data_IF_927170953077
#
_entry.id   IF_927170953077
#
_cell.length_a   1.000
_cell.length_b   1.000
_cell.length_c   1.000
_cell.angle_alpha   90.00
_cell.angle_beta   90.00
_cell.angle_gamma   90.00
#
_symmetry.space_group_name_H-M   'P 1'
#
loop_
_entity.id
_entity.type
_entity.pdbx_description
1 polymer ?
#
# COMPACT_ATOMS: atom_id res chain seq x y z
N UNK A 1 -3.27 -15.67 6.21
CA UNK A 1 -1.56 -15.40 6.59
C UNK A 1 -0.94 -15.38 5.34
N UNK A 2 -0.04 -14.41 5.29
CA UNK A 2 0.87 -14.37 3.86
C UNK A 2 2.73 -14.39 4.35
N UNK A 3 3.15 -15.55 3.54
CA UNK A 3 4.23 -15.83 3.87
C UNK A 3 5.22 -15.34 3.09
N UNK A 4 6.36 -14.54 3.44
CA UNK A 4 7.14 -14.36 2.54
C UNK A 4 8.41 -15.05 2.91
N UNK A 5 8.79 -15.59 0.94
CA UNK A 5 9.86 -16.29 1.48
C UNK A 5 10.66 -16.64 0.54
N UNK A 6 11.62 -17.11 0.29
CA UNK A 6 13.34 -17.10 -0.24
C UNK A 6 13.14 -18.52 -1.09
N UNK A 7 13.34 -19.23 -0.21
CA UNK A 7 13.32 -20.60 -0.11
C UNK A 7 12.41 -21.61 0.00
N UNK A 8 12.47 -22.97 -0.35
CA UNK A 8 11.42 -23.82 -0.45
C UNK A 8 11.43 -24.51 1.35
N UNK A 9 12.84 -24.89 1.44
CA UNK A 9 13.62 -25.75 2.59
C UNK A 9 12.98 -25.23 4.10
N UNK A 10 13.09 -23.78 3.43
CA UNK A 10 12.87 -23.02 4.92
C UNK A 10 11.04 -22.67 5.18
N UNK A 11 10.29 -22.76 3.86
CA UNK A 11 9.50 -22.97 4.17
C UNK A 11 8.31 -23.87 4.79
N UNK A 12 9.19 -24.92 4.53
CA UNK A 12 8.80 -26.13 5.16
C UNK A 12 8.72 -25.90 6.82
N UNK A 13 10.27 -25.42 6.78
CA UNK A 13 10.54 -25.56 8.71
C UNK A 13 9.26 -24.61 9.30
N UNK A 14 9.51 -23.46 8.64
CA UNK A 14 8.62 -22.27 9.36
C UNK A 14 7.04 -22.60 9.32
N UNK A 15 6.41 -23.31 8.01
CA UNK A 15 5.14 -24.22 8.69
C UNK A 15 5.08 -25.42 9.27
N UNK A 16 6.07 -26.06 9.73
CA UNK A 16 5.68 -26.80 11.12
C UNK A 16 6.26 -25.98 12.41
N UNK A 17 6.91 -24.91 12.68
CA UNK A 17 6.79 -24.67 13.48
C UNK A 17 5.57 -23.54 13.83
N UNK A 18 4.65 -22.53 12.83
CA UNK A 18 3.69 -22.43 12.88
C UNK A 18 2.44 -23.57 13.39
N UNK A 19 2.35 -24.07 12.59
CA UNK A 19 1.54 -25.79 13.16
C UNK A 19 1.99 -25.87 14.89
N UNK A 20 3.22 -26.14 15.07
CA UNK A 20 3.26 -26.39 16.43
C UNK A 20 2.97 -24.82 17.73
N UNK A 21 2.97 -24.17 17.26
CA UNK A 21 2.68 -22.96 17.88
C UNK A 21 1.57 -22.66 18.20
N UNK A 22 0.66 -22.78 16.49
CA UNK A 22 -1.10 -22.74 16.00
C UNK A 22 -1.52 -23.83 17.69
N UNK A 23 -0.90 -25.07 17.42
CA UNK A 23 -1.63 -26.27 18.18
C UNK A 23 -1.55 -25.75 20.01
N UNK A 24 -0.72 -25.42 20.36
CA UNK A 24 -0.31 -24.73 21.77
C UNK A 24 -1.09 -23.32 22.08
N UNK A 25 -1.23 -22.43 21.19
CA UNK A 25 -2.08 -21.18 21.30
C UNK A 25 -3.75 -21.67 21.13
N UNK A 26 -3.99 -23.04 20.66
CA UNK A 26 -5.63 -23.21 20.17
C UNK A 26 -5.57 -22.58 19.06
N UNK A 27 -5.33 -22.14 17.66
CA UNK A 27 -5.41 -21.68 16.64
C UNK A 27 -5.06 -22.62 15.56
N UNK A 28 -6.33 -22.61 14.25
CA UNK A 28 -6.16 -23.13 13.79
C UNK A 28 -6.02 -22.36 11.92
N UNK A 29 -4.98 -22.72 11.51
CA UNK A 29 -4.65 -21.98 10.39
C UNK A 29 -5.34 -22.32 9.12
N UNK A 30 -6.14 -21.02 8.53
CA UNK A 30 -7.11 -20.90 7.27
C UNK A 30 -6.07 -21.36 6.25
N UNK A 31 -6.12 -22.81 5.28
CA UNK A 31 -5.05 -22.77 4.35
C UNK A 31 -5.04 -21.82 3.47
N UNK A 32 -6.91 -22.02 3.07
CA UNK A 32 -7.52 -21.69 1.79
C UNK A 32 -7.37 -19.98 1.92
N UNK A 33 -7.35 -19.15 2.65
CA UNK A 33 -7.13 -17.79 2.76
C UNK A 33 -5.29 -17.34 3.19
N UNK A 34 -4.60 -18.30 3.08
CA UNK A 34 -3.17 -18.26 3.35
C UNK A 34 -2.28 -17.93 2.08
N UNK A 35 -1.08 -17.44 2.23
CA UNK A 35 -1.00 -17.20 0.61
C UNK A 35 0.26 -17.12 0.95
N UNK A 36 1.40 -17.61 -0.39
CA UNK A 36 2.98 -17.48 -0.32
C UNK A 36 3.11 -17.07 -1.25
N UNK A 37 4.24 -15.76 -0.81
CA UNK A 37 4.39 -15.28 -1.97
C UNK A 37 6.06 -15.28 -2.09
N UNK A 38 6.18 -15.42 -3.23
CA UNK A 38 7.53 -15.96 -3.46
C UNK A 38 8.63 -15.03 -4.09
N UNK A 39 9.60 -15.19 -3.80
CA UNK A 39 10.59 -14.09 -4.63
C UNK A 39 11.40 -14.44 -5.27
N UNK A 40 11.00 -15.15 -6.39
CA UNK A 40 11.92 -16.28 -7.41
C UNK A 40 11.29 -15.95 -8.71
N UNK A 41 12.62 -15.95 -9.88
CA UNK A 41 12.52 -15.42 -10.91
C UNK A 41 12.87 -17.04 -12.02
N UNK A 42 13.20 -17.77 -11.24
CA UNK A 42 13.28 -19.44 -12.11
C UNK A 42 11.95 -19.87 -12.07
N UNK A 43 11.69 -19.95 -13.05
CA UNK A 43 9.82 -20.51 -13.92
C UNK A 43 10.27 -22.32 -13.31
N UNK A 44 11.24 -22.85 -13.40
CA UNK A 44 11.24 -24.25 -12.65
C UNK A 44 10.67 -24.16 -11.86
N UNK A 45 11.43 -23.71 -11.02
CA UNK A 45 11.42 -23.41 -9.35
C UNK A 45 9.87 -23.31 -8.85
N UNK A 46 9.36 -22.25 -9.77
CA UNK A 46 7.41 -21.43 -9.90
C UNK A 46 6.75 -22.68 -9.60
N UNK A 47 7.33 -24.11 -11.02
CA UNK A 47 6.35 -24.98 -11.19
C UNK A 47 6.37 -26.22 -9.98
N UNK A 48 7.43 -26.17 -10.17
CA UNK A 48 8.42 -27.39 -8.47
C UNK A 48 7.33 -27.07 -7.75
N UNK A 49 7.29 -25.61 -6.84
CA UNK A 49 6.81 -25.19 -5.55
C UNK A 49 5.56 -25.43 -5.70
N UNK A 50 4.51 -24.68 -6.45
CA UNK A 50 3.20 -24.69 -7.17
C UNK A 50 2.87 -26.23 -6.27
N UNK A 51 3.50 -27.30 -6.60
CA UNK A 51 2.90 -28.72 -6.43
C UNK A 51 3.41 -29.10 -4.84
N UNK A 52 4.27 -28.73 -4.71
CA UNK A 52 4.73 -28.48 -3.27
C UNK A 52 4.15 -28.09 -1.79
N UNK A 53 4.01 -26.97 -1.88
CA UNK A 53 3.29 -26.09 -1.16
C UNK A 53 1.80 -26.47 -1.36
N UNK A 54 0.92 -26.42 0.29
CA UNK A 54 0.21 -26.10 0.74
C UNK A 54 -1.05 -25.08 0.38
N UNK A 55 -0.38 -23.77 0.87
CA UNK A 55 -0.48 -22.54 0.16
C UNK A 55 -1.03 -22.15 -0.95
N UNK A 56 -2.04 -21.46 -1.44
CA UNK A 56 -1.94 -20.34 -3.11
C UNK A 56 -0.92 -19.90 -2.76
N UNK A 57 0.03 -20.55 -4.17
CA UNK A 57 1.17 -19.33 -4.73
C UNK A 57 0.34 -18.22 -5.56
N UNK A 58 1.48 -17.47 -5.22
CA UNK A 58 1.07 -15.96 -5.89
C UNK A 58 2.12 -14.90 -6.03
N UNK A 59 2.15 -15.02 -7.39
CA UNK A 59 2.79 -13.93 -8.56
C UNK A 59 2.08 -13.50 -9.43
N UNK A 60 3.14 -11.71 -9.62
CA UNK A 60 3.85 -11.42 -9.40
C UNK A 60 3.41 -10.18 -8.14
N UNK A 61 2.08 -10.00 -7.94
CA UNK A 61 1.55 -8.85 -7.26
C UNK A 61 0.90 -9.40 -6.23
N UNK A 62 0.92 -8.99 -4.73
CA UNK A 62 0.02 -9.20 -3.84
C UNK A 62 -0.96 -7.88 -3.44
N UNK A 63 -1.84 -7.48 -3.30
CA UNK A 63 -2.59 -6.57 -2.26
C UNK A 63 -2.37 -7.01 -0.79
N UNK A 64 -1.83 -6.44 0.14
CA UNK A 64 -2.10 -6.72 1.73
C UNK A 64 -2.23 -5.31 2.86
N UNK A 65 -2.97 -5.65 3.29
CA UNK A 65 -3.82 -3.86 3.79
C UNK A 65 -3.61 -2.93 3.46
N UNK A 66 -3.71 -3.00 1.78
CA UNK A 66 -4.27 -1.71 1.19
C UNK A 66 -2.88 -1.41 0.27
N UNK A 67 -1.96 -2.23 0.59
CA UNK A 67 -0.52 -1.86 -0.32
C UNK A 67 -0.34 -3.16 -1.17
N UNK A 68 0.18 -2.35 -1.93
CA UNK A 68 0.66 -3.54 -3.27
C UNK A 68 1.96 -4.32 -3.10
N UNK A 69 2.23 -5.17 -2.98
CA UNK A 69 3.45 -5.64 -2.50
C UNK A 69 3.95 -6.42 -4.26
N UNK A 70 5.39 -5.71 -4.30
CA UNK A 70 5.36 -6.36 -5.85
C UNK A 70 6.77 -7.24 -5.26
N UNK A 71 7.04 -7.83 -6.13
CA UNK A 71 8.39 -8.40 -6.09
C UNK A 71 9.67 -7.23 -6.24
N UNK A 72 9.53 -6.78 -7.48
CA UNK A 72 10.88 -5.47 -7.52
C UNK A 72 10.58 -4.23 -6.82
N UNK A 73 10.96 -4.13 -6.00
CA UNK A 73 11.46 -2.72 -4.69
C UNK A 73 11.11 -1.52 -5.80
N UNK A 74 12.06 -1.32 -6.84
CA UNK A 74 11.12 -0.21 -7.77
C UNK A 74 10.19 0.06 -8.19
N UNK A 75 9.18 -0.84 -8.61
CA UNK A 75 7.72 -0.89 -8.55
C UNK A 75 6.76 -0.61 -7.41
N UNK A 76 7.46 -1.05 -6.23
CA UNK A 76 6.71 -0.85 -4.79
C UNK A 76 6.53 0.70 -4.70
N UNK A 77 7.23 1.81 -5.16
CA UNK A 77 6.86 2.89 -4.89
C UNK A 77 6.12 3.42 -6.03
N UNK A 78 6.27 2.94 -7.32
CA UNK A 78 5.17 3.68 -8.22
C UNK A 78 3.69 2.96 -8.28
N UNK A 79 3.40 1.67 -7.70
CA UNK A 79 2.20 1.23 -7.60
C UNK A 79 1.60 1.61 -6.28
N UNK A 80 2.41 2.16 -5.08
CA UNK A 80 1.66 2.52 -4.14
C UNK A 80 1.37 4.02 -3.64
N UNK A 81 2.69 4.63 -3.96
CA UNK A 81 2.75 6.06 -4.25
C UNK A 81 1.90 7.06 -5.04
N UNK A 82 2.44 6.26 -6.56
CA UNK A 82 1.31 7.24 -7.35
C UNK A 82 -0.25 6.74 -7.42
N UNK A 83 -0.23 5.81 -7.16
CA UNK A 83 -2.11 5.41 -6.63
C UNK A 83 -2.38 6.15 -5.16
N UNK A 84 -1.14 6.38 -4.63
CA UNK A 84 -1.73 7.49 -3.24
C UNK A 84 -2.02 8.76 -3.73
N UNK A 85 -1.09 9.44 -4.80
CA UNK A 85 -1.41 10.70 -4.94
C UNK A 85 -2.60 10.97 -6.17
N UNK A 86 -2.98 9.69 -6.59
CA UNK A 86 -4.07 9.67 -7.46
C UNK A 86 -5.47 9.50 -6.54
N UNK A 87 -5.20 9.23 -5.22
CA UNK A 87 -6.23 9.19 -4.70
C UNK A 87 -6.77 10.21 -3.63
N UNK A 88 -5.76 11.18 -3.73
CA UNK A 88 -5.72 12.46 -3.07
C UNK A 88 -5.92 13.39 -3.84
N UNK A 89 -5.94 12.84 -4.73
CA UNK A 89 -6.54 14.48 -6.46
C UNK A 89 -8.20 14.05 -6.41
N UNK A 90 -8.35 12.72 -6.52
CA UNK A 90 -9.53 12.17 -6.54
C UNK A 90 -10.33 13.17 -5.38
N UNK A 91 -10.13 12.48 -4.24
CA UNK A 91 -10.95 13.24 -2.95
C UNK A 91 -10.95 14.62 -3.25
N UNK A 92 -9.46 15.50 -3.07
CA UNK A 92 -9.53 16.29 -3.35
C UNK A 92 -10.93 16.84 -4.14
N UNK A 93 -11.11 16.50 -5.39
CA UNK A 93 -11.77 17.11 -6.23
C UNK A 93 -13.10 17.45 -6.03
N UNK A 94 -13.52 15.79 -4.84
CA UNK A 94 -15.14 15.83 -4.56
C UNK A 94 -15.08 16.67 -3.47
N UNK A 95 -14.28 16.87 -2.75
CA UNK A 95 -14.28 18.15 -1.60
C UNK A 95 -14.62 19.48 -1.67
N UNK A 96 -13.49 19.84 -3.24
CA UNK A 96 -13.53 20.94 -4.00
C UNK A 96 -15.05 21.73 -3.88
N UNK A 97 -16.08 20.96 -4.35
CA UNK A 97 -17.29 20.97 -3.94
C UNK A 97 -18.41 21.40 -2.47
N UNK A 98 -17.78 21.04 -2.09
CA UNK A 98 -18.26 20.72 -0.60
C UNK A 98 -18.38 22.32 0.13
N UNK A 99 -19.81 22.89 0.88
CA UNK A 99 -19.72 24.11 1.72
C UNK A 99 -18.92 23.78 2.38
N UNK A 100 -17.73 23.96 3.01
CA UNK A 100 -17.19 24.17 4.16
C UNK A 100 -16.16 25.27 3.98
N UNK A 101 -15.72 26.44 5.28
CA UNK A 101 -14.60 27.03 5.37
C UNK A 101 -13.17 26.63 5.36
N UNK A 102 -12.50 27.55 4.95
CA UNK A 102 -11.40 27.06 5.12
C UNK A 102 -10.39 26.50 5.83
N UNK A 103 -11.05 26.69 6.91
CA UNK A 103 -10.33 25.88 7.96
C UNK A 103 -11.08 24.65 7.95
N UNK A 104 -12.09 24.38 8.06
CA UNK A 104 -12.77 23.24 7.60
C UNK A 104 -12.17 22.21 6.62
N UNK A 105 -11.92 22.42 5.90
CA UNK A 105 -11.03 22.08 4.49
C UNK A 105 -9.28 21.58 4.89
N UNK A 106 -8.95 22.45 5.60
CA UNK A 106 -7.37 22.12 6.25
C UNK A 106 -7.95 21.15 7.50
N UNK A 107 -8.74 21.05 8.17
CA UNK A 107 -8.94 19.83 9.21
C UNK A 107 -9.54 18.93 8.25
N UNK A 108 -10.38 18.79 6.97
CA UNK A 108 -10.57 17.81 6.65
C UNK A 108 -9.03 16.58 6.60
N UNK A 109 -8.15 17.76 5.56
CA UNK A 109 -6.67 17.09 4.89
C UNK A 109 -6.27 16.51 5.73
N UNK A 110 -6.19 17.13 6.82
CA UNK A 110 -5.18 17.08 8.18
C UNK A 110 -6.11 15.20 8.51
N UNK A 111 -7.14 14.88 9.06
CA UNK A 111 -8.10 14.18 9.50
C UNK A 111 -7.74 12.90 8.33
N UNK A 112 -8.09 13.00 7.21
CA UNK A 112 -8.71 12.16 6.24
C UNK A 112 -7.27 11.59 5.23
N UNK A 113 -6.40 12.70 4.79
CA UNK A 113 -5.29 12.36 3.78
C UNK A 113 -4.06 11.93 4.98
N UNK A 114 -3.79 13.14 5.86
CA UNK A 114 -2.31 12.80 6.66
C UNK A 114 -2.50 11.36 7.17
N UNK A 115 -3.32 10.93 7.94
CA UNK A 115 -3.30 9.41 8.61
C UNK A 115 -2.75 8.24 7.51
N UNK A 116 -3.39 8.71 6.58
CA UNK A 116 -3.42 7.54 4.69
C UNK A 116 -2.24 7.74 4.68
N UNK A 117 -1.44 8.53 4.29
CA UNK A 117 -0.27 9.32 3.81
C UNK A 117 1.03 8.38 4.63
N UNK A 118 1.18 8.96 6.32
CA UNK A 118 1.08 8.58 7.21
C UNK A 118 1.62 7.10 7.13
N UNK A 119 0.75 6.46 7.49
CA UNK A 119 0.40 4.79 7.35
C UNK A 119 1.26 4.18 5.86
N UNK A 120 0.88 4.69 4.47
CA UNK A 120 1.73 4.03 4.03
C UNK A 120 2.81 4.25 3.55
N UNK A 121 3.47 5.18 4.19
CA UNK A 121 5.08 5.88 4.28
C UNK A 121 5.98 5.07 5.20
N UNK A 122 5.31 4.98 6.42
CA UNK A 122 5.72 3.91 7.49
C UNK A 122 5.32 2.72 6.92
N UNK A 123 4.32 2.20 6.25
CA UNK A 123 4.72 0.61 6.26
C UNK A 123 5.71 -0.05 4.82
N UNK A 124 6.21 1.01 4.31
CA UNK A 124 7.07 0.79 3.05
C UNK A 124 8.60 1.88 3.29
N UNK A 125 9.02 0.91 4.12
CA UNK A 125 10.55 1.13 3.92
C UNK A 125 11.24 1.39 2.89
N UNK A 126 10.90 2.06 2.18
CA UNK A 126 11.83 2.50 0.95
C UNK A 126 12.47 3.95 0.88
N UNK A 127 13.75 4.30 1.02
CA UNK A 127 14.34 5.74 1.06
C UNK A 127 13.92 6.70 -0.23
N UNK A 128 12.48 7.42 0.32
CA UNK A 128 12.40 7.90 -1.09
C UNK A 128 13.33 9.49 -1.57
N UNK A 129 13.53 9.94 -2.84
CA UNK A 129 14.20 10.21 -3.51
C UNK A 129 13.97 11.82 -3.31
N UNK A 130 14.78 12.84 -3.27
CA UNK A 130 13.99 14.15 -2.74
C UNK A 130 13.43 14.93 -3.72
N UNK A 131 13.80 14.56 -4.71
CA UNK A 131 13.22 14.63 -5.91
C UNK A 131 11.60 14.48 -5.67
N UNK A 132 11.32 13.14 -5.38
CA UNK A 132 9.75 13.07 -5.15
C UNK A 132 8.95 13.97 -4.00
N UNK A 133 9.59 14.64 -3.17
CA UNK A 133 8.99 15.65 -2.31
C UNK A 133 8.84 16.87 -3.19
N UNK A 134 9.90 17.02 -3.84
CA UNK A 134 9.93 18.66 -4.79
C UNK A 134 8.82 18.21 -5.53
N UNK A 135 8.54 17.42 -6.49
CA UNK A 135 7.65 17.19 -7.21
C UNK A 135 6.02 17.36 -6.86
N UNK A 136 5.92 17.08 -5.25
CA UNK A 136 4.76 16.96 -4.72
C UNK A 136 4.45 18.05 -4.34
N UNK A 137 5.55 18.96 -3.96
CA UNK A 137 5.76 20.75 -3.94
C UNK A 137 4.96 21.71 -4.62
N UNK A 138 5.25 21.31 -6.13
CA UNK A 138 4.76 21.86 -7.50
C UNK A 138 2.97 21.55 -7.29
N UNK A 139 2.63 20.92 -7.21
CA UNK A 139 1.16 20.45 -6.99
C UNK A 139 0.55 20.94 -6.23
N UNK A 140 0.86 21.27 -4.55
CA UNK A 140 -0.39 22.00 -3.95
C UNK A 140 -0.61 23.58 -4.06
N UNK A 141 0.47 24.12 -5.20
CA UNK A 141 0.58 25.39 -5.59
C UNK A 141 -0.80 25.55 -6.37
N UNK A 142 -1.60 24.80 -7.25
CA UNK A 142 -2.63 24.72 -7.38
C UNK A 142 -3.91 24.14 -6.83
N UNK A 143 -3.68 23.77 -5.70
CA UNK A 143 -4.25 23.63 -4.66
C UNK A 143 -4.27 24.15 -3.99
N UNK A 144 -3.56 25.22 -3.17
CA UNK A 144 -3.96 25.96 -2.82
C UNK A 144 -4.62 27.66 -3.42
N UNK A 145 -4.04 27.59 -4.63
CA UNK A 145 -4.65 28.82 -5.73
C UNK A 145 -5.89 28.24 -5.95
N UNK A 146 -6.37 27.31 -6.51
CA UNK A 146 -7.95 26.97 -6.28
C UNK A 146 -8.39 27.31 -5.79
N UNK A 147 -8.40 27.20 -3.82
CA UNK A 147 -8.78 27.43 -2.51
C UNK A 147 -8.83 28.77 -2.28
N UNK A 148 -7.67 29.66 -2.86
CA UNK A 148 -7.63 31.30 -2.40
C UNK A 148 -8.91 31.57 -3.69
N UNK A 149 -9.57 31.87 -4.73
CA UNK A 149 -10.14 31.86 -6.48
C UNK A 149 -11.55 31.88 -5.64
N UNK A 150 -11.32 31.19 -4.55
CA UNK A 150 -13.18 30.65 -3.61
C UNK A 150 -13.62 31.96 -3.10
N UNK A 151 -12.20 33.13 -2.26
CA UNK A 151 -12.90 34.24 -1.71
C UNK A 151 -13.23 35.55 -2.39
N UNK A 152 -12.93 35.47 -3.34
CA UNK A 152 -13.81 36.73 -4.52
C UNK A 152 -15.45 36.26 -4.41
N UNK A 153 -15.59 37.40 -3.65
CA UNK A 153 -17.43 37.76 -4.04
C UNK A 153 -17.73 37.54 -5.95
N UNK A 154 -18.58 36.86 -6.25
CA UNK A 154 -19.38 37.49 -7.50
C UNK A 154 -19.61 38.71 -7.20
N UNK A 155 -19.06 39.75 -7.47
CA UNK A 155 -19.48 41.04 -8.10
C UNK A 155 -20.83 41.18 -9.09
N UNK A 156 -22.11 41.10 -8.55
CA UNK A 156 -23.30 41.33 -9.32
C UNK A 156 -23.03 42.55 -9.84
#
# INVERSE_FOLDING_TARGET
MILYQKTLITTQKLLKLINEFSKIAGYKINIQKSITFMYTNNEILQKEYKNTILFKIIFPKIKYLGINLTKEVKDLHAKNYKTLMKEIKEDSKKWKDFPCSWIGRINTVKMAILPKAIYRFSAIHIKLPMTFFTEQNKQPQNLFQTIKDSELPKQS
#
